data_IF_649360923925
#
_entry.id   IF_649360923925
#
_cell.length_a   1.000
_cell.length_b   1.000
_cell.length_c   1.000
_cell.angle_alpha   90.00
_cell.angle_beta   90.00
_cell.angle_gamma   90.00
#
_symmetry.space_group_name_H-M   'P 1'
#
loop_
_entity.id
_entity.type
_entity.pdbx_description
1 polymer ?
#
# COMPACT_ATOMS: atom_id res chain seq x y z
N UNK A 1 9.63 10.55 13.24
CA UNK A 1 8.24 11.92 13.73
C UNK A 1 8.91 11.88 15.48
N UNK A 2 8.46 12.99 15.87
CA UNK A 2 9.23 13.23 17.21
C UNK A 2 7.74 12.61 18.36
N UNK A 3 8.38 12.19 19.32
CA UNK A 3 7.88 11.55 20.46
C UNK A 3 6.33 11.72 20.96
N UNK A 4 6.69 13.02 21.08
CA UNK A 4 4.96 14.17 21.25
C UNK A 4 3.75 13.81 20.21
N UNK A 5 4.33 13.40 19.26
CA UNK A 5 2.70 12.91 18.08
C UNK A 5 2.48 11.72 18.07
N UNK A 6 3.04 10.40 18.78
CA UNK A 6 3.05 9.44 18.99
C UNK A 6 2.01 9.07 20.21
N UNK A 7 2.10 10.14 21.18
CA UNK A 7 1.36 9.93 22.32
C UNK A 7 0.15 10.22 22.30
N UNK A 8 0.29 11.56 21.53
CA UNK A 8 -1.20 12.11 21.16
C UNK A 8 -2.07 11.44 20.25
N UNK A 9 -1.50 10.92 19.51
CA UNK A 9 -2.37 10.13 18.71
C UNK A 9 -2.50 8.41 19.32
N UNK A 10 -1.93 7.75 20.26
CA UNK A 10 -2.35 7.23 20.97
C UNK A 10 -3.41 7.44 21.62
N UNK A 11 -3.45 8.34 22.52
CA UNK A 11 -4.84 9.12 23.26
C UNK A 11 -5.85 9.37 22.83
N UNK A 12 -6.05 9.13 21.69
CA UNK A 12 -6.66 9.71 20.65
C UNK A 12 -7.62 8.66 19.82
N UNK A 13 -6.75 7.78 19.72
CA UNK A 13 -7.17 6.24 19.16
C UNK A 13 -7.36 5.00 20.18
N UNK A 14 -7.17 5.10 21.81
CA UNK A 14 -7.21 3.94 22.37
C UNK A 14 -8.81 4.10 22.40
N UNK A 15 -9.72 4.84 23.23
CA UNK A 15 -11.23 4.55 22.95
C UNK A 15 -11.62 4.02 21.91
N UNK A 16 -11.40 4.71 20.79
CA UNK A 16 -12.19 3.78 19.97
C UNK A 16 -11.44 2.48 19.39
N UNK A 17 -10.01 2.20 19.63
CA UNK A 17 -9.92 0.81 19.57
C UNK A 17 -10.81 0.24 20.66
N UNK A 18 -10.70 0.44 21.99
CA UNK A 18 -11.47 0.01 22.69
C UNK A 18 -12.74 -0.91 22.66
N UNK A 19 -13.49 0.70 22.24
CA UNK A 19 -15.00 0.69 21.49
C UNK A 19 -15.51 -0.59 20.31
N UNK A 20 -14.47 -0.43 19.14
CA UNK A 20 -14.30 -1.20 18.66
C UNK A 20 -14.21 -2.77 18.75
N UNK A 21 -13.40 -3.13 19.59
CA UNK A 21 -13.18 -4.60 20.15
C UNK A 21 -14.01 -4.81 21.01
N UNK A 22 -14.57 -3.82 22.10
CA UNK A 22 -15.57 -4.38 22.64
C UNK A 22 -17.31 -4.88 21.45
N UNK A 23 -17.21 -4.01 20.61
CA UNK A 23 -18.69 -3.87 19.84
C UNK A 23 -18.31 -5.27 18.78
N UNK A 24 -16.91 -5.54 18.63
CA UNK A 24 -16.59 -6.71 17.35
C UNK A 24 -16.72 -7.63 18.07
N UNK A 25 -16.49 -7.87 19.66
CA UNK A 25 -16.76 -9.23 20.21
C UNK A 25 -18.69 -9.51 20.76
N UNK A 26 -19.30 -8.23 21.25
CA UNK A 26 -20.45 -8.18 21.90
C UNK A 26 -21.22 -8.13 20.31
N UNK A 27 -20.90 -7.41 19.73
CA UNK A 27 -22.20 -7.01 18.92
C UNK A 27 -22.02 -8.02 17.68
N UNK A 28 -20.82 -7.95 16.94
CA UNK A 28 -20.47 -9.27 15.87
C UNK A 28 -20.09 -10.13 15.83
N UNK A 29 -20.31 -10.70 16.96
CA UNK A 29 -19.63 -11.93 17.24
C UNK A 29 -18.06 -12.56 16.85
N UNK A 30 -16.97 -11.33 17.04
CA UNK A 30 -15.67 -11.59 16.44
C UNK A 30 -15.17 -12.80 17.35
N UNK A 31 -14.36 -13.18 16.92
CA UNK A 31 -13.20 -14.52 17.94
C UNK A 31 -12.18 -14.61 17.53
N UNK A 32 -11.02 -14.84 18.15
CA UNK A 32 -9.69 -15.61 17.52
C UNK A 32 -9.41 -14.22 17.20
N UNK A 33 -8.24 -14.65 16.09
CA UNK A 33 -7.23 -13.37 16.08
C UNK A 33 -8.12 -11.93 15.02
N UNK A 34 -9.45 -12.14 14.77
CA UNK A 34 -10.16 -11.54 14.38
C UNK A 34 -10.92 -10.34 14.89
N UNK A 35 -10.70 -10.84 16.78
CA UNK A 35 -10.82 -9.62 17.88
C UNK A 35 -9.98 -9.38 18.21
N UNK A 36 -8.48 -9.10 17.89
CA UNK A 36 -7.77 -8.44 18.45
C UNK A 36 -7.16 -7.66 17.05
N UNK A 37 -6.36 -6.53 18.05
CA UNK A 37 -5.76 -5.65 16.74
C UNK A 37 -4.51 -6.27 16.69
N UNK A 38 -4.07 -5.83 15.52
CA UNK A 38 -2.63 -6.62 14.86
C UNK A 38 -2.44 -6.09 13.41
N UNK A 39 -1.58 -5.46 13.45
CA UNK A 39 -0.90 -4.79 12.44
C UNK A 39 -0.68 -5.71 10.79
N UNK A 40 -1.65 -6.89 10.76
CA UNK A 40 -1.45 -7.96 9.43
C UNK A 40 -2.18 -7.02 7.92
N UNK A 41 -3.11 -6.68 8.08
CA UNK A 41 -4.13 -5.84 7.21
C UNK A 41 -4.98 -4.75 7.12
N UNK A 42 -4.98 -3.73 6.25
CA UNK A 42 -5.88 -2.78 6.44
C UNK A 42 -7.25 -3.06 6.23
N UNK A 43 -7.66 -4.01 6.00
CA UNK A 43 -9.34 -4.57 5.60
C UNK A 43 -9.55 -5.84 6.84
N UNK A 44 -8.93 -5.43 7.82
CA UNK A 44 -9.72 -6.44 8.88
C UNK A 44 -11.13 -6.18 9.43
N UNK A 45 -11.71 -7.17 10.12
CA UNK A 45 -13.04 -6.99 10.60
C UNK A 45 -13.34 -5.95 11.43
N UNK A 46 -12.14 -6.07 13.10
CA UNK A 46 -11.82 -4.92 13.75
C UNK A 46 -11.77 -2.95 12.88
N UNK A 47 -11.23 -3.18 11.63
CA UNK A 47 -11.25 -1.62 10.92
C UNK A 47 -12.31 -1.39 10.22
N UNK A 48 -13.17 -2.48 9.77
CA UNK A 48 -14.43 -1.76 9.22
C UNK A 48 -15.21 -1.61 10.36
N UNK A 49 -15.46 -2.16 11.90
CA UNK A 49 -16.52 -1.74 12.69
C UNK A 49 -15.24 0.04 13.42
N UNK A 50 -14.54 -0.46 12.81
CA UNK A 50 -14.10 1.50 13.50
C UNK A 50 -14.21 2.02 12.43
N UNK A 51 -14.33 1.68 11.18
CA UNK A 51 -14.93 2.99 10.45
C UNK A 51 -16.52 3.28 9.93
N UNK A 52 -17.01 2.39 10.76
CA UNK A 52 -18.43 2.58 11.07
C UNK A 52 -18.90 3.01 12.17
N UNK A 53 -17.73 3.42 13.11
CA UNK A 53 -18.28 4.08 14.56
C UNK A 53 -17.35 5.47 14.24
N UNK A 54 -16.29 5.36 13.13
CA UNK A 54 -16.30 6.84 12.68
C UNK A 54 -17.29 7.63 12.01
N UNK A 55 -17.69 6.74 10.79
CA UNK A 55 -18.83 7.38 10.11
C UNK A 55 -19.80 7.98 10.98
N UNK A 56 -20.33 6.89 11.68
CA UNK A 56 -21.55 7.32 13.02
C UNK A 56 -21.33 8.46 13.81
N UNK A 57 -20.11 8.53 14.74
CA UNK A 57 -19.63 9.94 15.64
C UNK A 57 -19.94 11.29 14.35
N UNK A 58 -19.31 10.56 13.59
CA UNK A 58 -19.21 12.36 12.65
C UNK A 58 -20.13 12.61 11.96
N UNK A 59 -21.26 12.13 11.74
CA UNK A 59 -22.71 11.68 11.58
C UNK A 59 -23.78 12.63 12.60
N UNK A 60 -23.14 11.65 13.61
CA UNK A 60 -23.77 12.68 15.11
C UNK A 60 -23.41 14.17 15.32
N UNK A 61 -21.59 14.15 15.25
CA UNK A 61 -21.25 15.51 15.29
C UNK A 61 -21.89 16.52 14.67
N UNK A 62 -21.69 16.24 12.98
CA UNK A 62 -21.92 17.28 12.15
C UNK A 62 -23.40 17.18 12.52
N UNK A 63 -24.78 16.48 12.72
CA UNK A 63 -25.87 17.17 13.37
C UNK A 63 -25.91 17.40 14.31
N UNK A 64 -25.08 17.36 15.63
CA UNK A 64 -25.41 18.56 16.62
C UNK A 64 -25.04 19.78 15.95
N UNK A 65 -23.85 19.80 15.38
CA UNK A 65 -23.29 21.14 14.70
C UNK A 65 -24.36 21.77 14.00
N UNK A 66 -25.10 21.12 13.67
CA UNK A 66 -26.00 21.24 12.24
C UNK A 66 -27.58 22.23 13.15
N UNK A 67 -27.63 21.64 14.00
CA UNK A 67 -28.70 22.25 14.86
C UNK A 67 -27.86 23.20 15.72
N UNK A 68 -26.96 23.62 16.44
CA UNK A 68 -26.27 24.78 17.27
C UNK A 68 -25.91 25.79 16.70
N UNK A 69 -25.43 25.84 15.45
CA UNK A 69 -24.71 26.68 14.70
C UNK A 69 -25.63 27.53 13.29
N UNK A 70 -26.66 27.12 13.68
CA UNK A 70 -27.60 27.13 12.24
C UNK A 70 -27.53 28.44 11.96
N UNK A 71 -27.07 29.56 12.59
CA UNK A 71 -27.23 31.02 12.04
C UNK A 71 -26.22 31.63 11.66
N UNK A 72 -24.52 31.33 11.38
CA UNK A 72 -23.79 31.54 10.87
C UNK A 72 -23.60 31.84 9.58
N UNK A 73 -23.42 32.70 8.85
CA UNK A 73 -22.91 33.38 7.54
C UNK A 73 -21.95 32.53 6.58
N UNK A 74 -20.87 32.31 7.62
CA UNK A 74 -19.36 31.91 6.90
C UNK A 74 -19.25 30.49 6.41
N UNK A 75 -20.35 29.62 6.23
CA UNK A 75 -20.03 28.60 5.97
C UNK A 75 -19.67 28.06 4.44
N UNK A 76 -19.35 29.32 3.82
CA UNK A 76 -19.16 29.17 2.23
C UNK A 76 -17.63 29.23 2.59
N UNK A 77 -17.05 30.54 3.16
CA UNK A 77 -15.07 30.35 3.55
C UNK A 77 -14.97 29.13 4.35
N UNK A 78 -15.53 28.25 5.30
CA UNK A 78 -15.56 27.28 5.59
C UNK A 78 -15.37 25.86 5.11
N UNK A 79 -16.16 25.90 3.92
CA UNK A 79 -16.13 24.94 2.52
C UNK A 79 -15.07 24.93 1.77
N UNK A 80 -14.70 25.66 1.65
CA UNK A 80 -13.43 26.61 0.45
C UNK A 80 -12.23 26.30 1.14
N UNK A 81 -12.39 26.45 2.72
CA UNK A 81 -10.73 26.03 3.45
C UNK A 81 -10.83 24.14 3.41
N UNK A 82 -11.89 23.68 3.35
CA UNK A 82 -12.38 22.16 3.90
C UNK A 82 -11.62 21.45 2.62
N UNK A 83 -12.41 22.03 1.27
CA UNK A 83 -12.24 21.27 0.35
C UNK A 83 -10.68 21.64 -0.37
N UNK A 84 -10.16 22.52 0.14
CA UNK A 84 -8.27 22.90 0.13
C UNK A 84 -7.61 21.89 0.86
N UNK A 85 -7.83 21.40 2.24
CA UNK A 85 -7.32 20.46 3.33
C UNK A 85 -7.52 19.27 2.58
N UNK A 86 -8.94 19.47 2.19
CA UNK A 86 -9.27 17.36 1.89
C UNK A 86 -8.43 17.63 0.47
N UNK A 87 -7.96 18.40 -0.77
CA UNK A 87 -7.43 18.02 -1.87
C UNK A 87 -5.92 18.00 -1.50
N UNK A 88 -5.43 18.84 -0.38
CA UNK A 88 -3.85 18.67 -0.33
C UNK A 88 -3.70 17.16 0.54
N UNK A 89 -4.64 16.97 1.05
CA UNK A 89 -4.91 15.55 2.05
C UNK A 89 -4.63 14.39 1.09
N UNK A 90 -5.90 14.40 -0.11
CA UNK A 90 -5.90 13.18 -1.02
C UNK A 90 -4.41 13.48 -1.48
N UNK A 91 -4.07 15.05 -2.40
CA UNK A 91 -2.90 14.45 -3.14
C UNK A 91 -1.84 14.19 -2.20
N UNK A 92 -1.43 14.77 -1.14
CA UNK A 92 -0.12 13.85 -0.11
C UNK A 92 -0.38 12.17 -0.10
N UNK A 93 -1.60 11.78 0.39
CA UNK A 93 -1.81 10.52 0.84
C UNK A 93 -2.02 9.76 -1.00
N UNK A 94 -1.90 10.59 -2.25
CA UNK A 94 -1.86 9.72 -3.42
C UNK A 94 -0.09 9.23 -3.75
N UNK A 95 0.72 10.24 -3.25
CA UNK A 95 2.18 10.87 -3.23
C UNK A 95 3.42 9.44 -3.28
N UNK A 96 3.33 8.71 -1.78
CA UNK A 96 3.26 7.08 -1.58
C UNK A 96 3.13 6.54 -2.61
N UNK A 97 1.77 5.85 -2.95
CA UNK A 97 1.27 5.02 -3.96
C UNK A 97 1.71 5.05 -5.19
N UNK A 98 2.26 6.31 -5.30
CA UNK A 98 2.25 7.08 -6.98
C UNK A 98 4.01 6.65 -7.01
N UNK A 99 5.02 7.02 -6.19
CA UNK A 99 6.39 6.78 -6.22
C UNK A 99 6.75 5.52 -5.72
N UNK A 100 5.81 4.60 -4.62
CA UNK A 100 6.37 2.78 -4.65
C UNK A 100 5.63 2.40 -6.17
N UNK A 101 5.06 2.77 -6.90
CA UNK A 101 5.20 2.49 -8.28
C UNK A 101 6.02 3.38 -9.84
N UNK A 102 6.32 4.19 -9.30
CA UNK A 102 7.92 4.94 -10.29
C UNK A 102 8.94 4.38 -10.15
N UNK A 103 9.19 3.84 -8.87
CA UNK A 103 10.00 2.77 -8.24
C UNK A 103 9.61 1.38 -8.01
N UNK A 104 9.82 0.40 -9.05
CA UNK A 104 8.61 -0.60 -9.30
C UNK A 104 9.17 -1.49 -8.20
N UNK A 105 8.05 -0.95 -7.18
CA UNK A 105 8.53 -1.84 -5.35
C UNK A 105 6.99 -2.44 -4.92
N UNK A 106 5.94 -1.76 -5.69
CA UNK A 106 4.25 -1.87 -5.56
C UNK A 106 4.24 -3.57 -6.06
N UNK A 107 4.83 -3.64 -7.51
CA UNK A 107 3.88 -4.91 -7.89
C UNK A 107 5.33 -5.89 -8.57
N UNK A 108 6.04 -6.27 -7.45
CA UNK A 108 7.31 -6.52 -7.55
C UNK A 108 7.66 -8.12 -8.86
N UNK A 109 8.45 -8.03 -9.63
CA UNK A 109 8.53 -9.43 -10.50
C UNK A 109 7.88 -10.42 -9.63
N UNK A 110 7.12 -11.80 -10.44
CA UNK A 110 7.27 -12.87 -9.80
C UNK A 110 7.76 -13.68 -8.92
N UNK A 111 7.58 -13.54 -7.87
CA UNK A 111 8.23 -14.81 -7.27
C UNK A 111 8.66 -16.23 -7.68
N UNK A 112 10.25 -16.57 -7.27
CA UNK A 112 9.88 -17.94 -7.28
C UNK A 112 9.32 -19.00 -6.72
N UNK A 113 8.61 -18.62 -5.91
CA UNK A 113 7.04 -19.44 -5.12
C UNK A 113 6.36 -19.58 -6.37
N UNK A 114 5.92 -18.29 -6.95
CA UNK A 114 4.20 -18.57 -8.22
C UNK A 114 4.91 -18.77 -9.44
N UNK A 115 6.55 -19.00 -9.39
CA UNK A 115 7.15 -19.49 -10.34
C UNK A 115 6.67 -21.16 -10.55
N UNK A 116 6.90 -21.96 -9.83
CA UNK A 116 7.01 -23.17 -9.43
C UNK A 116 5.63 -23.23 -8.52
N UNK A 117 4.95 -22.79 -8.66
CA UNK A 117 3.30 -23.05 -8.22
C UNK A 117 2.53 -23.62 -9.15
N UNK A 118 1.52 -24.38 -9.49
CA UNK A 118 0.31 -24.72 -10.26
C UNK A 118 -0.62 -23.34 -10.25
N UNK A 119 -0.71 -22.65 -11.63
CA UNK A 119 -1.31 -21.63 -11.60
C UNK A 119 -3.23 -21.67 -11.30
N UNK A 120 -3.48 -22.75 -10.88
CA UNK A 120 -4.47 -22.48 -10.89
C UNK A 120 -4.65 -22.71 -8.74
N UNK A 121 -3.38 -22.97 -8.36
CA UNK A 121 -3.18 -22.66 -6.98
C UNK A 121 -2.89 -21.35 -6.73
N UNK A 122 -2.67 -20.35 -7.27
CA UNK A 122 -2.03 -18.99 -6.76
C UNK A 122 -3.49 -17.82 -6.50
N UNK A 123 -3.34 -17.70 -5.87
CA UNK A 123 -4.37 -16.63 -5.18
C UNK A 123 -4.63 -15.62 -6.24
N UNK A 124 -5.97 -14.51 -6.50
CA UNK A 124 -6.27 -13.85 -7.51
C UNK A 124 -4.94 -12.48 -7.12
N UNK A 125 -4.88 -12.28 -5.85
CA UNK A 125 -4.00 -11.25 -5.32
C UNK A 125 -2.33 -11.42 -6.01
N UNK A 126 -2.23 -12.76 -5.55
CA UNK A 126 -0.78 -12.75 -6.08
C UNK A 126 -0.64 -13.09 -7.78
N UNK A 127 -1.33 -13.40 -8.19
CA UNK A 127 -1.51 -13.75 -9.39
C UNK A 127 -1.85 -11.89 -10.94
N UNK A 128 -2.67 -11.18 -10.01
CA UNK A 128 -2.83 -9.92 -10.06
C UNK A 128 -1.31 -8.98 -9.96
N UNK A 129 -1.27 -9.16 -8.98
CA UNK A 129 0.60 -8.49 -8.71
C UNK A 129 1.35 -9.09 -9.37
N UNK A 130 1.41 -10.28 -9.44
CA UNK A 130 2.72 -10.79 -10.38
C UNK A 130 2.53 -10.61 -12.10
N UNK A 131 1.67 -9.93 -12.94
CA UNK A 131 0.93 -9.87 -13.88
C UNK A 131 1.42 -8.85 -14.34
N UNK A 132 1.18 -7.40 -13.19
CA UNK A 132 1.58 -6.05 -13.39
C UNK A 132 2.85 -5.70 -13.35
N UNK A 133 3.70 -6.93 -11.93
CA UNK A 133 5.14 -7.36 -12.04
C UNK A 133 6.08 -7.68 -13.61
N UNK A 134 5.43 -8.09 -13.95
CA UNK A 134 6.31 -8.81 -15.28
C UNK A 134 6.64 -7.70 -16.08
N UNK A 135 6.32 -6.43 -16.45
CA UNK A 135 7.21 -5.46 -16.79
C UNK A 135 6.77 -4.24 -15.92
N UNK A 136 7.59 -3.68 -15.76
CA UNK A 136 8.32 -2.43 -14.81
C UNK A 136 7.37 -1.40 -15.63
N UNK A 137 7.63 -1.00 -16.97
CA UNK A 137 7.36 0.23 -17.47
C UNK A 137 5.76 0.46 -17.62
N UNK A 138 4.93 -0.44 -17.12
CA UNK A 138 3.34 -0.25 -16.91
C UNK A 138 2.67 0.28 -15.35
N UNK A 139 4.13 -0.57 -14.44
CA UNK A 139 4.06 -0.17 -13.23
C UNK A 139 4.07 1.73 -13.02
N UNK A 140 5.18 1.60 -13.50
CA UNK A 140 5.72 2.99 -13.86
C UNK A 140 5.33 4.05 -14.49
N UNK A 141 3.99 3.80 -15.38
CA UNK A 141 3.33 4.73 -16.24
C UNK A 141 2.19 4.93 -14.96
N UNK A 142 1.76 3.84 -14.34
CA UNK A 142 0.80 4.43 -13.56
C UNK A 142 1.00 5.06 -12.62
N UNK A 143 2.15 4.93 -11.84
CA UNK A 143 2.78 5.70 -11.12
C UNK A 143 2.91 7.27 -11.22
N UNK A 144 3.51 7.61 -12.48
CA UNK A 144 3.44 9.08 -13.14
C UNK A 144 1.89 9.66 -13.44
N UNK A 145 1.26 8.77 -13.53
CA UNK A 145 -0.63 9.16 -13.55
C UNK A 145 -1.03 9.52 -11.90
N UNK A 146 -0.61 8.81 -11.28
CA UNK A 146 -1.11 9.40 -9.86
C UNK A 146 0.26 10.35 -9.17
N UNK A 147 1.58 10.34 -9.48
CA UNK A 147 2.23 11.90 -9.38
C UNK A 147 1.58 12.67 -10.26
N UNK A 148 0.95 13.09 -11.69
CA UNK A 148 0.46 13.62 -12.24
C UNK A 148 -1.01 14.52 -11.06
N UNK A 149 -1.61 13.10 -10.83
CA UNK A 149 -2.89 13.35 -10.65
C UNK A 149 -2.84 14.24 -8.96
N UNK A 150 -1.89 13.90 -7.99
CA UNK A 150 -1.56 14.78 -6.71
C UNK A 150 -1.13 15.49 -6.53
N UNK A 151 -0.03 15.89 -7.70
CA UNK A 151 0.62 17.02 -7.84
C UNK A 151 -0.56 18.56 -8.37
N UNK A 152 -1.49 17.88 -9.15
CA UNK A 152 -2.81 19.04 -9.82
C UNK A 152 -3.41 18.84 -8.56
N UNK A 153 -3.65 18.40 -7.51
CA UNK A 153 -4.58 18.45 -6.56
C UNK A 153 -3.90 19.65 -5.51
N UNK A 154 -2.60 19.42 -5.64
CA UNK A 154 -1.97 20.23 -4.33
C UNK A 154 -1.94 22.06 -5.16
N UNK A 155 -2.32 22.53 -6.00
CA UNK A 155 -2.21 23.79 -6.99
C UNK A 155 -3.62 23.98 -6.69
N UNK A 156 -4.20 25.07 -6.13
CA UNK A 156 -4.78 25.57 -5.83
C UNK A 156 -6.20 25.41 -7.70
N UNK A 157 -5.83 25.94 -8.54
CA UNK A 157 -5.52 26.28 -10.19
C UNK A 157 -6.32 25.30 -10.63
N UNK A 158 -5.50 23.82 -10.22
CA UNK A 158 -5.62 22.80 -10.96
C UNK A 158 -6.11 21.80 -10.36
N UNK A 159 -6.45 22.30 -8.67
CA UNK A 159 -7.22 21.01 -7.67
C UNK A 159 -8.11 20.36 -8.71
N UNK A 160 -8.98 21.15 -9.83
CA UNK A 160 -10.41 20.40 -9.86
C UNK A 160 -9.83 19.45 -11.14
N UNK A 161 -9.33 19.30 -11.93
CA UNK A 161 -8.52 19.01 -13.02
C UNK A 161 -8.28 17.44 -12.33
N UNK A 162 -7.26 17.79 -11.41
CA UNK A 162 -6.72 16.91 -10.29
C UNK A 162 -7.86 16.05 -9.63
N UNK A 163 -8.81 16.66 -9.47
CA UNK A 163 -9.82 15.72 -8.09
C UNK A 163 -10.63 14.67 -9.53
N UNK A 164 -10.97 15.59 -10.98
CA UNK A 164 -11.53 14.75 -11.83
C UNK A 164 -10.40 13.18 -11.69
N UNK A 165 -9.18 13.48 -11.92
CA UNK A 165 -8.01 12.64 -12.38
C UNK A 165 -8.22 11.63 -11.23
N UNK A 166 -8.27 12.22 -10.07
CA UNK A 166 -8.27 11.32 -8.53
C UNK A 166 -9.35 10.37 -8.48
N UNK A 167 -10.40 10.77 -9.58
CA UNK A 167 -12.01 10.08 -9.03
C UNK A 167 -11.69 8.91 -9.90
N UNK A 168 -11.19 8.43 -10.90
CA UNK A 168 -10.80 8.22 -11.98
C UNK A 168 -9.61 7.08 -11.41
N UNK A 169 -8.91 7.59 -10.89
CA UNK A 169 -7.81 6.80 -10.38
C UNK A 169 -7.96 5.68 -9.22
N UNK A 170 -8.67 6.67 -8.21
CA UNK A 170 -9.14 6.13 -6.68
C UNK A 170 -10.10 4.86 -6.97
N UNK A 171 -11.16 5.43 -8.15
CA UNK A 171 -12.01 4.52 -8.20
C UNK A 171 -11.70 3.27 -9.28
N UNK A 172 -10.55 3.75 -10.19
CA UNK A 172 -9.52 2.34 -10.34
C UNK A 172 -9.01 1.13 -9.41
N UNK A 173 -8.49 1.60 -8.98
CA UNK A 173 -8.14 1.27 -7.44
C UNK A 173 -8.90 0.50 -6.64
N UNK A 174 -10.10 1.00 -6.45
CA UNK A 174 -10.73 0.55 -5.34
C UNK A 174 -11.80 -0.59 -6.18
N UNK A 175 -11.59 -0.64 -7.81
CA UNK A 175 -12.44 -1.86 -7.95
C UNK A 175 -11.49 -3.06 -7.98
N UNK A 176 -10.12 -2.54 -8.76
CA UNK A 176 -9.43 -3.73 -8.94
C UNK A 176 -9.24 -4.47 -7.20
N UNK A 177 -8.60 -3.55 -6.02
CA UNK A 177 -8.34 -4.31 -4.99
C UNK A 177 -10.03 -4.81 -4.31
N UNK A 178 -11.35 -4.90 -5.09
CA UNK A 178 -12.39 -5.40 -4.56
C UNK A 178 -12.02 -6.78 -5.52
N UNK A 179 -11.88 -6.68 -6.82
CA UNK A 179 -12.03 -7.48 -7.53
C UNK A 179 -11.15 -8.52 -7.30
N UNK A 180 -10.27 -8.46 -7.42
CA UNK A 180 -8.74 -8.72 -7.43
C UNK A 180 -8.29 -9.74 -5.57
N UNK A 181 -9.40 -9.21 -4.54
CA UNK A 181 -9.05 -9.07 -3.14
C UNK A 181 -8.00 -8.54 -2.51
N UNK A 182 -7.44 -8.19 -3.36
CA UNK A 182 -6.35 -6.98 -2.55
C UNK A 182 -7.22 -6.30 -1.00
N UNK A 183 -6.61 -6.39 -0.08
CA UNK A 183 -6.64 -6.23 1.30
C UNK A 183 -6.67 -4.97 1.77
N UNK A 184 -6.58 -3.84 1.03
CA UNK A 184 -6.29 -2.88 1.11
C UNK A 184 -7.93 -1.60 0.91
N UNK A 185 -8.98 -2.15 0.68
CA UNK A 185 -10.61 -1.54 0.09
C UNK A 185 -10.39 -0.50 0.81
N UNK A 186 -10.74 -1.07 2.34
CA UNK A 186 -11.07 0.73 3.18
C UNK A 186 -10.61 1.77 2.97
N UNK A 187 -9.42 1.70 2.81
CA UNK A 187 -8.46 3.11 2.58
C UNK A 187 -8.34 3.39 0.87
N UNK A 188 -9.19 2.53 0.23
CA UNK A 188 -8.92 2.74 -1.33
C UNK A 188 -10.80 3.70 -1.68
N UNK A 189 -11.12 2.93 -0.95
CA UNK A 189 -12.83 3.45 -0.70
C UNK A 189 -12.89 5.05 -0.45
N UNK A 190 -12.19 5.33 1.25
CA UNK A 190 -12.01 6.39 1.48
C UNK A 190 -11.10 7.78 0.47
N UNK A 191 -10.62 7.40 -0.20
CA UNK A 191 -9.87 7.88 -1.06
C UNK A 191 -11.16 7.95 -2.29
N UNK A 192 -12.01 7.14 -3.14
CA UNK A 192 -12.57 7.73 -4.01
C UNK A 192 -13.86 8.68 -2.79
N UNK A 193 -14.01 8.19 -1.75
CA UNK A 193 -15.08 9.14 -1.20
C UNK A 193 -14.46 10.45 -0.62
N UNK A 194 -13.08 10.94 -0.65
CA UNK A 194 -12.74 11.88 -0.43
C UNK A 194 -12.86 12.90 -2.16
N UNK A 195 -12.60 12.01 -3.05
CA UNK A 195 -12.46 12.53 -4.53
C UNK A 195 -14.08 13.03 -4.69
N UNK A 196 -14.88 11.94 -4.43
CA UNK A 196 -16.47 12.80 -4.99
C UNK A 196 -16.74 13.82 -4.11
N UNK A 197 -16.21 14.01 -2.89
CA UNK A 197 -16.83 14.80 -1.92
C UNK A 197 -16.31 16.76 -2.10
N UNK A 198 -14.75 16.30 -3.29
CA UNK A 198 -14.37 17.29 -3.53
C UNK A 198 -15.15 17.72 -4.68
N UNK A 199 -15.73 16.93 -5.29
CA UNK A 199 -16.74 16.79 -6.80
C UNK A 199 -18.21 17.20 -6.28
N UNK A 200 -18.67 17.10 -5.24
CA UNK A 200 -19.91 17.54 -5.33
C UNK A 200 -20.35 19.02 -5.41
N UNK A 201 -19.66 19.68 -4.91
CA UNK A 201 -20.30 21.01 -5.46
C UNK A 201 -20.16 21.55 -6.85
N UNK A 202 -19.20 20.47 -7.83
CA UNK A 202 -19.13 21.29 -8.92
C UNK A 202 -20.22 20.34 -9.52
N UNK A 203 -21.03 19.68 -9.46
CA UNK A 203 -22.06 18.63 -9.64
C UNK A 203 -23.13 19.25 -10.78
N UNK A 204 -23.12 20.50 -10.68
CA UNK A 204 -24.11 20.72 -10.84
C UNK A 204 -23.64 21.35 -12.21
N UNK A 205 -22.10 22.24 -12.34
CA UNK A 205 -21.82 22.84 -13.20
C UNK A 205 -21.00 21.89 -14.28
N UNK A 206 -20.97 20.45 -14.02
CA UNK A 206 -20.42 19.38 -14.51
C UNK A 206 -21.98 18.86 -15.44
N UNK A 207 -22.72 18.62 -14.74
CA UNK A 207 -24.12 18.55 -15.37
C UNK A 207 -24.44 19.38 -16.54
N UNK A 208 -24.45 20.73 -15.93
CA UNK A 208 -24.83 21.18 -17.21
C UNK A 208 -23.95 21.47 -18.36
N UNK A 209 -22.91 21.22 -18.06
CA UNK A 209 -21.35 21.22 -19.02
C UNK A 209 -21.31 19.93 -19.94
N UNK A 210 -22.03 19.04 -19.70
CA UNK A 210 -22.04 17.67 -21.01
C UNK A 210 -24.04 17.26 -20.80
N UNK A 211 -24.50 17.73 -20.42
CA UNK A 211 -26.11 17.44 -20.59
C UNK A 211 -27.42 18.78 -21.06
N UNK A 212 -26.35 20.19 -20.60
CA UNK A 212 -27.57 21.11 -21.18
C UNK A 212 -26.97 21.41 -22.63
N UNK A 213 -28.26 22.17 -23.17
CA UNK A 213 -27.64 22.77 -23.86
C UNK A 213 -27.67 24.35 -23.65
N UNK A 214 -27.94 24.96 -22.56
CA UNK A 214 -28.12 26.24 -22.01
C UNK A 214 -26.60 26.81 -21.60
N UNK A 215 -26.48 27.94 -20.94
CA UNK A 215 -25.51 28.64 -20.94
C UNK A 215 -24.65 27.76 -19.29
N UNK A 216 -23.64 27.24 -19.48
CA UNK A 216 -22.98 26.99 -18.34
C UNK A 216 -23.16 27.65 -16.94
N UNK A 217 -23.44 27.34 -15.90
CA UNK A 217 -23.26 28.22 -14.72
C UNK A 217 -22.07 28.53 -14.46
N UNK A 218 -21.28 29.74 -13.90
CA UNK A 218 -20.32 30.32 -13.12
C UNK A 218 -19.55 28.95 -12.40
N UNK A 219 -18.29 28.48 -12.52
CA UNK A 219 -18.12 27.28 -11.80
C UNK A 219 -17.38 27.83 -10.18
N UNK A 220 -17.98 26.86 -9.40
CA UNK A 220 -17.90 27.16 -7.77
C UNK A 220 -16.12 27.69 -7.69
N UNK A 221 -16.11 28.39 -6.50
CA UNK A 221 -14.68 28.82 -6.28
C UNK A 221 -13.93 27.69 -5.71
N UNK A 222 -12.74 27.17 -5.83
CA UNK A 222 -12.62 26.02 -4.93
C UNK A 222 -11.74 25.99 -4.05
N UNK A 223 -10.81 27.12 -3.86
CA UNK A 223 -9.87 27.72 -2.05
C UNK A 223 -10.38 29.02 -2.08
N UNK A 224 -10.03 29.84 -1.23
CA UNK A 224 -10.31 31.33 -0.79
C UNK A 224 -9.25 31.89 -1.26
N UNK A 225 -9.40 32.78 -2.19
CA UNK A 225 -8.64 33.48 -2.91
C UNK A 225 -7.65 34.64 -2.25
N UNK A 226 -6.39 34.65 -2.34
CA UNK A 226 -5.94 35.78 -1.46
C UNK A 226 -5.85 37.08 -2.15
N UNK A 227 -6.59 38.02 -1.46
CA UNK A 227 -7.22 39.47 -1.43
C UNK A 227 -5.64 40.01 -2.43
N UNK A 228 -4.45 40.13 -2.01
CA UNK A 228 -3.40 41.16 -2.19
C UNK A 228 -1.99 40.19 -3.44
N UNK A 229 -1.51 41.14 -4.03
CA UNK A 229 -0.63 40.38 -5.11
C UNK A 229 0.29 39.63 -4.13
N UNK A 230 0.48 39.84 -3.40
CA UNK A 230 1.81 39.45 -2.03
C UNK A 230 1.20 38.16 -1.70
N UNK A 231 -0.07 38.32 -0.91
CA UNK A 231 -0.32 36.90 -0.59
C UNK A 231 -0.69 35.85 -1.58
N UNK A 232 -0.81 36.24 -3.11
CA UNK A 232 -1.14 35.52 -4.45
C UNK A 232 0.43 35.09 -4.56
N UNK A 233 1.35 35.69 -4.45
CA UNK A 233 2.53 35.20 -4.82
C UNK A 233 2.63 34.21 -3.50
N UNK A 234 2.64 34.78 -1.96
CA UNK A 234 2.86 33.45 -1.17
C UNK A 234 2.52 32.72 -1.20
N UNK A 235 1.57 32.24 -0.97
CA UNK A 235 0.62 31.36 -1.59
C UNK A 235 0.52 30.09 -2.45
N UNK A 236 1.22 30.52 -4.02
CA UNK A 236 1.92 29.83 -4.72
C UNK A 236 3.49 29.53 -4.34
N UNK A 237 4.37 30.27 -3.48
CA UNK A 237 5.66 29.15 -3.17
C UNK A 237 4.90 28.61 -2.08
N UNK A 238 4.35 28.81 -0.96
CA UNK A 238 3.76 27.55 -0.32
C UNK A 238 3.24 26.42 -0.62
N UNK A 239 2.76 26.53 -1.99
CA UNK A 239 2.45 25.26 -3.17
C UNK A 239 3.20 24.59 -3.20
N UNK A 240 4.15 25.35 -3.99
CA UNK A 240 5.58 25.36 -5.21
C UNK A 240 6.40 23.91 -3.73
N UNK A 241 6.67 25.28 -2.53
CA UNK A 241 7.27 24.32 -1.68
C UNK A 241 6.69 22.68 -1.14
N UNK A 242 5.56 23.01 -0.92
CA UNK A 242 4.79 21.64 -0.50
C UNK A 242 4.99 20.38 -1.57
N UNK A 243 4.57 20.40 -2.59
CA UNK A 243 4.99 19.97 -4.17
C UNK A 243 6.52 19.73 -3.42
N UNK A 244 7.60 20.07 -3.56
CA UNK A 244 8.97 20.19 -4.01
C UNK A 244 9.51 19.08 -2.44
N UNK A 245 8.57 19.53 -1.70
CA UNK A 245 9.25 18.97 0.15
C UNK A 245 8.79 17.16 -0.11
N UNK A 246 7.52 17.66 -0.38
CA UNK A 246 6.05 16.19 -0.43
C UNK A 246 7.11 15.46 -1.53
N UNK A 247 7.31 15.72 -3.01
CA UNK A 247 7.80 14.70 -4.04
C UNK A 247 9.19 14.31 -3.43
N UNK A 248 9.92 15.41 -3.28
CA UNK A 248 11.53 14.98 -2.76
C UNK A 248 11.81 13.99 -1.47
N UNK A 249 11.18 13.92 -0.63
CA UNK A 249 10.78 13.32 0.48
C UNK A 249 10.31 11.65 0.21
N UNK A 250 9.06 12.13 -0.79
CA UNK A 250 8.80 10.31 -0.97
C UNK A 250 9.73 9.58 -2.15
N UNK A 251 10.42 10.34 -2.96
CA UNK A 251 11.20 9.84 -4.16
C UNK A 251 12.37 9.06 -3.40
N UNK A 252 12.96 10.35 -2.32
CA UNK A 252 13.74 9.61 -1.92
C UNK A 252 14.31 8.47 -1.40
N UNK A 253 13.10 8.75 -0.21
CA UNK A 253 12.23 7.25 1.05
C UNK A 253 12.36 6.13 -0.46
N UNK A 254 11.17 5.90 -1.58
CA UNK A 254 11.34 5.14 -2.62
C UNK A 254 12.62 4.45 -2.76
N UNK A 255 13.50 5.67 -3.34
CA UNK A 255 14.44 5.21 -4.53
C UNK A 255 15.67 4.62 -3.56
N UNK A 256 15.63 5.03 -2.34
CA UNK A 256 16.56 4.20 -1.35
C UNK A 256 16.81 3.14 -1.35
N UNK A 257 14.82 2.16 -0.99
CA UNK A 257 14.59 0.56 -0.89
C UNK A 257 14.68 0.05 -2.72
N UNK A 258 14.60 1.32 -3.45
CA UNK A 258 14.61 0.55 -5.10
C UNK A 258 16.20 0.52 -5.28
N UNK A 259 16.63 1.30 -4.85
CA UNK A 259 18.34 0.96 -4.94
C UNK A 259 18.78 -0.33 -4.26
N UNK A 260 18.48 -0.76 -3.19
CA UNK A 260 18.79 -1.37 -2.05
C UNK A 260 18.43 -3.19 -3.21
N UNK A 261 17.31 -3.17 -3.58
CA UNK A 261 16.89 -4.02 -4.64
C UNK A 261 17.61 -4.60 -5.54
N UNK A 262 17.99 -3.09 -6.35
CA UNK A 262 18.76 -3.32 -7.92
C UNK A 262 20.05 -4.06 -7.11
N UNK A 263 20.60 -3.34 -5.92
CA UNK A 263 22.12 -4.14 -5.48
C UNK A 263 21.88 -5.33 -5.58
N UNK A 264 20.67 -6.18 -4.53
CA UNK A 264 20.54 -7.31 -4.51
C UNK A 264 20.46 -8.16 -5.58
N UNK A 265 19.64 -7.60 -6.82
CA UNK A 265 19.74 -8.38 -7.89
C UNK A 265 20.77 -8.82 -8.76
N UNK A 266 21.90 -7.46 -8.11
CA UNK A 266 23.16 -7.72 -9.14
C UNK A 266 24.24 -8.51 -8.58
N UNK A 267 24.32 -8.37 -7.34
CA UNK A 267 24.66 -9.81 -6.30
C UNK A 267 23.69 -10.70 -5.15
N UNK A 268 22.85 -11.51 -6.15
CA UNK A 268 22.30 -12.00 -5.15
C UNK A 268 22.68 -13.06 -4.25
N UNK A 269 21.73 -13.19 -3.00
CA UNK A 269 22.46 -14.16 -1.72
C UNK A 269 22.88 -15.48 -2.71
N UNK A 270 23.82 -16.03 -2.11
CA UNK A 270 24.40 -17.48 -2.46
C UNK A 270 23.41 -18.68 -1.69
N UNK A 271 22.26 -18.27 -1.10
CA UNK A 271 21.10 -19.08 -0.85
C UNK A 271 19.79 -19.25 -1.49
N UNK A 272 19.98 -17.63 -2.73
CA UNK A 272 18.74 -17.26 -3.76
C UNK A 272 18.41 -18.96 -3.89
N UNK A 273 16.91 -19.52 -4.14
CA UNK A 273 16.09 -20.67 -4.37
C UNK A 273 15.48 -20.82 -3.27
N UNK A 274 14.83 -22.09 -3.94
CA UNK A 274 13.42 -22.75 -3.17
C UNK A 274 14.37 -23.62 -1.57
N UNK A 275 14.24 -23.90 -0.26
CA UNK A 275 14.25 -24.34 0.31
C UNK A 275 13.29 -25.19 1.26
N UNK A 276 13.30 -26.20 1.64
CA UNK A 276 12.46 -27.24 2.34
C UNK A 276 13.20 -27.23 3.80
N UNK A 277 12.09 -26.86 4.70
CA UNK A 277 12.35 -26.95 6.22
C UNK A 277 12.23 -28.26 6.69
N UNK A 278 13.56 -28.85 7.48
CA UNK A 278 14.07 -30.50 8.03
C UNK A 278 13.16 -29.85 9.07
N UNK A 279 12.13 -30.58 9.67
CA UNK A 279 12.09 -31.04 11.53
C UNK A 279 10.58 -29.91 11.49
N UNK A 280 10.90 -29.08 12.05
CA UNK A 280 9.83 -28.04 13.18
C UNK A 280 10.94 -26.96 13.23
N UNK A 281 10.46 -25.80 12.70
CA UNK A 281 11.20 -24.47 12.33
C UNK A 281 10.46 -23.66 13.37
N UNK A 282 9.74 -23.85 14.16
CA UNK A 282 8.46 -23.12 14.91
C UNK A 282 7.96 -21.77 14.11
N UNK A 283 8.32 -21.65 13.00
CA UNK A 283 7.97 -20.51 12.07
C UNK A 283 6.35 -21.14 11.63
N UNK A 284 5.39 -19.97 11.73
CA UNK A 284 4.30 -20.02 11.69
C UNK A 284 3.58 -19.45 10.32
N UNK A 285 2.35 -19.48 9.64
CA UNK A 285 1.86 -18.78 8.91
C UNK A 285 0.40 -17.86 9.70
N UNK A 286 0.21 -16.99 9.52
CA UNK A 286 -0.57 -16.28 10.00
C UNK A 286 -1.82 -17.01 10.37
N UNK A 287 -2.71 -18.55 10.02
CA UNK A 287 -3.14 -19.12 10.26
C UNK A 287 -2.91 -19.87 11.21
N UNK A 288 -1.33 -19.69 11.48
CA UNK A 288 -0.74 -20.75 12.77
C UNK A 288 -0.34 -21.77 12.06
N UNK A 289 -0.42 -22.51 10.93
CA UNK A 289 0.14 -23.60 9.94
C UNK A 289 1.71 -23.13 10.28
N UNK A 290 2.38 -24.66 9.96
CA UNK A 290 3.41 -24.51 10.28
C UNK A 290 4.52 -24.39 8.98
N UNK A 291 5.14 -23.59 8.70
CA UNK A 291 5.99 -23.03 7.36
C UNK A 291 6.42 -24.22 7.07
N UNK A 292 6.56 -24.88 5.84
CA UNK A 292 7.46 -26.06 5.56
C UNK A 292 8.59 -25.62 4.26
N UNK A 293 7.95 -24.42 3.46
CA UNK A 293 9.01 -24.17 2.27
C UNK A 293 9.40 -22.70 2.70
N UNK A 294 10.77 -22.15 2.13
CA UNK A 294 11.05 -21.13 2.01
C UNK A 294 11.91 -20.55 0.78
N UNK A 295 11.33 -19.58 0.04
CA UNK A 295 11.65 -19.27 -1.33
C UNK A 295 12.44 -17.87 -1.07
N UNK A 296 13.66 -18.29 -1.12
CA UNK A 296 14.64 -16.35 -0.74
C UNK A 296 14.73 -15.96 -2.95
N UNK A 297 14.13 -14.65 -3.14
CA UNK A 297 14.18 -14.26 -4.30
C UNK A 297 15.52 -13.26 -4.49
N UNK A 298 15.97 -13.59 -5.49
CA UNK A 298 17.32 -12.46 -6.11
C UNK A 298 17.07 -10.96 -5.86
N UNK A 299 16.03 -10.54 -5.04
CA UNK A 299 15.61 -9.12 -4.94
C UNK A 299 15.78 -8.98 -3.48
N UNK A 300 16.35 -9.43 -2.63
CA UNK A 300 15.61 -9.41 -1.05
C UNK A 300 14.46 -9.32 -0.53
N UNK A 301 13.72 -9.93 -1.46
CA UNK A 301 12.05 -11.06 -1.14
C UNK A 301 12.65 -12.10 -0.34
N UNK A 302 11.30 -12.39 0.30
CA UNK A 302 11.29 -13.92 0.26
C UNK A 302 9.91 -14.43 0.28
N UNK A 303 9.50 -15.16 0.02
CA UNK A 303 8.01 -15.68 0.26
C UNK A 303 8.18 -17.02 1.06
N UNK A 304 6.97 -17.65 2.19
CA UNK A 304 7.03 -18.63 2.92
C UNK A 304 5.68 -19.37 2.55
N UNK A 305 5.85 -20.92 2.19
CA UNK A 305 4.61 -21.47 2.01
C UNK A 305 4.92 -22.35 3.31
N UNK A 306 3.13 -22.31 3.80
CA UNK A 306 2.75 -23.59 4.88
C UNK A 306 2.86 -24.92 4.03
N UNK A 307 2.36 -26.18 4.94
CA UNK A 307 1.41 -27.17 4.72
C UNK A 307 0.62 -27.46 3.87
N UNK A 308 -0.06 -26.29 4.10
CA UNK A 308 -1.13 -26.25 2.67
C UNK A 308 -1.50 -25.91 1.78
N UNK A 309 -0.13 -25.09 1.13
CA UNK A 309 0.39 -24.03 0.35
C UNK A 309 0.18 -23.16 0.04
N UNK A 310 -0.56 -22.29 1.45
CA UNK A 310 -0.57 -20.77 1.36
C UNK A 310 0.48 -20.04 1.45
N UNK A 311 0.58 -19.43 0.31
CA UNK A 311 2.14 -18.34 0.64
C UNK A 311 1.82 -17.36 1.45
N UNK A 312 2.91 -16.50 2.15
CA UNK A 312 3.29 -15.98 2.94
C UNK A 312 4.42 -14.81 2.53
N UNK A 313 4.35 -13.49 2.49
CA UNK A 313 5.15 -12.92 2.15
C UNK A 313 5.99 -12.02 2.93
N UNK A 314 6.97 -11.93 2.67
CA UNK A 314 8.33 -11.59 3.89
C UNK A 314 9.30 -10.73 3.11
N UNK A 315 10.32 -10.07 3.63
CA UNK A 315 11.65 -9.43 3.19
C UNK A 315 12.77 -9.94 4.17
N UNK A 316 13.54 -10.57 3.22
CA UNK A 316 15.06 -10.58 3.88
C UNK A 316 16.14 -10.25 3.22
N UNK A 317 17.22 -9.03 4.47
CA UNK A 317 18.09 -8.58 3.85
C UNK A 317 19.22 -9.41 4.86
N UNK A 318 20.50 -9.97 3.82
CA UNK A 318 21.18 -10.72 3.81
C UNK A 318 22.36 -10.07 3.86
N UNK A 319 23.31 -9.10 5.23
CA UNK A 319 24.60 -9.00 5.26
C UNK A 319 25.79 -9.72 4.61
N UNK A 320 26.70 -9.74 3.86
CA UNK A 320 27.64 -11.12 3.36
C UNK A 320 29.01 -10.75 4.21
N UNK A 321 29.08 -9.46 5.09
CA UNK A 321 30.42 -9.39 5.54
C UNK A 321 30.12 -9.63 7.13
N UNK A 322 28.57 -9.83 7.59
CA UNK A 322 28.60 -10.35 8.83
C UNK A 322 27.61 -11.87 8.85
N UNK A 323 27.44 -12.17 7.32
CA UNK A 323 27.19 -13.31 7.39
C UNK A 323 25.13 -13.21 8.61
N UNK A 324 24.55 -12.11 8.57
CA UNK A 324 23.40 -12.01 9.02
C UNK A 324 22.30 -11.77 8.03
N UNK A 325 21.24 -12.48 8.28
CA UNK A 325 19.94 -12.42 7.76
C UNK A 325 18.78 -11.83 8.67
N UNK A 326 18.29 -10.29 8.12
CA UNK A 326 17.39 -9.92 8.76
C UNK A 326 16.17 -10.20 8.03
N UNK A 327 14.62 -10.86 8.25
CA UNK A 327 13.77 -11.03 8.03
C UNK A 327 12.14 -10.42 8.62
N UNK A 328 12.25 -9.29 7.88
CA UNK A 328 10.64 -8.99 8.28
C UNK A 328 9.52 -9.76 7.61
N UNK A 329 9.04 -10.46 8.35
CA UNK A 329 7.65 -11.47 8.00
C UNK A 329 6.28 -10.98 8.55
N UNK A 330 5.53 -10.23 7.57
CA UNK A 330 3.99 -10.13 7.48
C UNK A 330 3.31 -11.11 8.53
N UNK A 331 3.20 -11.46 9.15
CA UNK A 331 2.90 -12.61 9.87
C UNK A 331 3.44 -12.85 11.18
N UNK A 332 4.51 -13.05 11.30
CA UNK A 332 5.63 -12.92 12.18
C UNK A 332 6.30 -11.97 12.95
N UNK A 333 6.59 -10.90 12.37
CA UNK A 333 7.13 -9.80 12.64
C UNK A 333 8.36 -10.07 12.30
N UNK A 334 9.54 -9.26 13.07
CA UNK A 334 11.26 -9.26 12.84
C UNK A 334 11.68 -10.45 13.19
N UNK A 335 12.50 -11.01 12.53
CA UNK A 335 13.45 -12.77 12.80
C UNK A 335 14.64 -11.74 12.46
N UNK A 336 16.00 -12.10 13.47
CA UNK A 336 17.52 -12.33 12.74
C UNK A 336 17.71 -13.62 12.97
N UNK A 337 18.78 -14.04 11.94
CA UNK A 337 19.57 -15.53 11.82
C UNK A 337 20.72 -14.68 11.51
N UNK A 338 21.94 -15.94 12.20
CA UNK A 338 23.46 -16.08 11.43
C UNK A 338 23.09 -16.85 10.53
N UNK A 339 23.32 -17.15 9.40
CA UNK A 339 23.17 -17.65 8.44
C UNK A 339 24.68 -18.84 8.31
N UNK A 340 24.67 -20.17 8.29
CA UNK A 340 25.61 -20.99 7.84
C UNK A 340 24.94 -21.91 6.73
N UNK A 341 25.83 -21.62 5.70
CA UNK A 341 25.87 -23.10 4.22
C UNK A 341 27.00 -23.68 4.07
N UNK A 342 27.35 -24.43 4.67
CA UNK A 342 28.53 -25.40 4.75
C UNK A 342 28.38 -25.86 3.71
N UNK A 343 26.94 -26.36 2.51
CA UNK A 343 27.40 -27.13 1.49
C UNK A 343 26.45 -26.44 0.71
N UNK A 344 26.55 -26.35 -0.73
CA UNK A 344 25.44 -26.11 -1.71
C UNK A 344 23.83 -26.65 -1.35
N UNK A 345 23.91 -27.40 -0.85
CA UNK A 345 22.71 -28.26 -1.03
C UNK A 345 22.00 -27.68 0.73
N UNK A 346 22.50 -26.94 2.00
CA UNK A 346 22.01 -27.51 3.25
C UNK A 346 22.10 -25.91 3.73
N UNK A 347 21.47 -25.77 4.47
CA UNK A 347 21.73 -23.71 4.63
C UNK A 347 21.20 -23.73 6.36
N UNK A 348 21.15 -23.28 7.25
CA UNK A 348 21.14 -23.38 8.31
C UNK A 348 20.62 -21.75 8.60
N UNK A 349 19.52 -21.56 9.58
CA UNK A 349 19.61 -20.27 10.16
C UNK A 349 19.77 -20.17 11.71
N UNK A 350 20.30 -19.74 11.99
CA UNK A 350 20.40 -19.82 13.66
C UNK A 350 20.27 -18.67 14.09
N UNK A 351 18.85 -18.54 14.66
CA UNK A 351 18.46 -17.52 15.53
C UNK A 351 19.40 -16.46 16.72
N UNK A 352 19.34 -15.48 16.16
CA UNK A 352 19.82 -14.41 16.91
C UNK A 352 19.32 -13.16 17.73
N UNK A 353 19.89 -12.56 18.87
CA UNK A 353 18.85 -12.26 19.44
C UNK A 353 17.83 -12.04 19.81
N UNK A 354 16.48 -10.88 20.16
CA UNK A 354 15.24 -11.64 20.69
C UNK A 354 14.56 -12.72 19.49
N UNK A 355 14.80 -13.18 18.59
CA UNK A 355 14.42 -14.71 17.87
C UNK A 355 14.80 -15.58 18.31
N UNK A 356 16.00 -15.57 19.22
CA UNK A 356 16.57 -16.92 20.10
C UNK A 356 15.84 -17.13 20.82
N UNK A 357 14.77 -16.51 21.77
CA UNK A 357 14.07 -16.30 22.67
C UNK A 357 12.78 -17.05 22.38
N UNK A 358 12.73 -16.92 21.06
CA UNK A 358 11.06 -17.39 20.36
C UNK A 358 11.24 -19.24 19.53
N UNK A 359 12.62 -19.12 18.74
CA UNK A 359 12.68 -20.39 18.02
C UNK A 359 14.27 -21.20 18.17
N UNK A 360 14.73 -22.40 17.52
CA UNK A 360 15.22 -23.00 17.47
C UNK A 360 16.01 -22.58 15.99
N UNK A 361 17.30 -23.18 15.51
CA UNK A 361 17.96 -23.24 14.56
C UNK A 361 16.94 -23.83 13.50
N UNK A 362 16.82 -23.54 12.32
CA UNK A 362 16.07 -23.72 11.01
C UNK A 362 16.90 -24.52 10.34
N UNK A 363 16.97 -25.61 9.88
CA UNK A 363 17.43 -26.51 8.99
C UNK A 363 16.51 -26.32 7.73
N UNK A 364 17.74 -26.19 6.62
CA UNK A 364 17.06 -26.04 5.19
C UNK A 364 18.06 -26.78 4.38
N UNK A 365 16.89 -27.95 3.62
CA UNK A 365 17.38 -28.34 2.26
C UNK A 365 17.19 -27.74 1.18
N UNK A 366 18.12 -27.68 0.39
CA UNK A 366 18.03 -27.26 -1.41
C UNK A 366 16.94 -28.03 -2.16
N UNK A 367 15.86 -26.95 -3.01
CA UNK A 367 14.58 -27.90 -3.58
C UNK A 367 15.90 -27.33 -5.27
N UNK A 368 15.61 -28.10 -6.36
CA UNK A 368 16.01 -28.37 -7.41
C UNK A 368 15.02 -27.41 -8.01
N UNK A 369 15.46 -26.23 -8.88
CA UNK A 369 14.52 -25.23 -9.96
C UNK A 369 14.75 -25.29 -11.22
N UNK A 370 14.30 -25.11 -11.89
CA UNK A 370 14.23 -25.06 -13.12
C UNK A 370 15.71 -23.87 -13.62
N UNK A 371 16.56 -23.97 -14.55
CA UNK A 371 17.31 -23.06 -14.85
C UNK A 371 16.71 -21.52 -15.27
N UNK A 372 15.97 -21.84 -16.00
CA UNK A 372 14.77 -20.43 -16.41
C UNK A 372 13.38 -20.69 -16.15
N UNK A 373 13.35 -19.96 -16.63
CA UNK A 373 11.62 -19.56 -16.82
C UNK A 373 11.37 -19.01 -18.03
N UNK A 374 10.11 -19.42 -18.67
CA UNK A 374 10.12 -18.87 -19.88
C UNK A 374 8.98 -17.40 -19.86
N UNK A 375 8.19 -17.51 -18.48
CA UNK A 375 7.32 -16.17 -18.92
C UNK A 375 8.03 -14.80 -18.43
N UNK A 376 9.63 -15.04 -18.26
CA UNK A 376 10.39 -14.04 -17.57
C UNK A 376 11.56 -13.40 -18.81
N UNK A 377 11.33 -14.22 -20.21
CA UNK A 377 11.92 -14.49 -21.01
C UNK A 377 11.48 -13.65 -22.06
N UNK A 378 10.26 -13.81 -22.45
CA UNK A 378 9.75 -12.72 -23.33
C UNK A 378 9.49 -11.43 -23.45
N UNK A 379 10.10 -10.40 -23.96
CA UNK A 379 10.23 -9.04 -23.93
C UNK A 379 8.96 -8.48 -24.77
N UNK A 380 8.95 -7.16 -24.89
CA UNK A 380 8.32 -6.80 -26.02
C UNK A 380 8.38 -6.73 -27.36
N UNK A 381 7.80 -7.00 -28.54
CA UNK A 381 8.17 -7.06 -29.29
C UNK A 381 7.32 -6.39 -30.28
N UNK A 382 7.80 -5.27 -31.41
CA UNK A 382 6.89 -4.60 -32.33
C UNK A 382 6.34 -5.44 -33.48
N UNK A 383 7.09 -6.86 -34.11
CA UNK A 383 6.62 -7.04 -34.93
C UNK A 383 6.47 -9.12 -34.22
N UNK A 384 5.82 -9.38 -34.37
CA UNK A 384 5.12 -10.98 -34.13
C UNK A 384 4.80 -11.68 -35.37
N UNK A 385 5.51 -12.31 -35.95
CA UNK A 385 5.41 -13.72 -37.07
C UNK A 385 4.67 -14.55 -36.37
N UNK A 386 4.66 -15.26 -35.33
CA UNK A 386 3.97 -16.22 -34.46
C UNK A 386 4.02 -15.90 -33.00
N UNK A 387 2.82 -16.29 -32.49
CA UNK A 387 2.64 -16.24 -31.18
C UNK A 387 2.46 -17.58 -30.32
N UNK A 388 3.68 -18.08 -29.76
CA UNK A 388 4.00 -19.44 -29.30
C UNK A 388 2.68 -19.37 -28.05
N UNK A 389 2.10 -20.12 -27.39
CA UNK A 389 1.13 -20.00 -26.09
C UNK A 389 1.50 -21.11 -25.40
N UNK A 390 2.94 -21.29 -25.16
CA UNK A 390 3.43 -22.58 -23.88
C UNK A 390 3.07 -22.56 -23.08
#
# INVERSE_FOLDING_TARGET
MPVVGRSAGEWLRTPIDDLTIWLGVHLFHLTGRAATVHDATGDRALAWVAMLLILLTSAIAAAAWSVFDRKRVQYADLLLWFRLGLSVTLGLALLPYAFIKIFPLQFPSPPLALLNEPVGNASPTLLFWSLYGLHPAFEMLLGWVEVLTAVLLLFRRTAFPGALLALGVTANIALLDTVFDVPVKLWSFTLVVMSLVLLIPEAKWLGSFFFSRDAVPQRPQWAPQPRTARARRAALLAEVLLVLVACSSYAWGTWTVYRMKLEALRDPSMFTGEWRIQGQSGIKGGDGQAITTVFFDPNSDMMLQDARGTMWRSRSVYDSKTHVLRVLYEAGGFMIFVVDQSDASDLLLIPKGPTAAQMGTVTLKRVFLPRTYPLLQRHFHWVNEFEPLH
#
